data_IF_519549074258
#
_entry.id   IF_519549074258
#
_cell.length_a   1.000
_cell.length_b   1.000
_cell.length_c   1.000
_cell.angle_alpha   90.00
_cell.angle_beta   90.00
_cell.angle_gamma   90.00
#
_symmetry.space_group_name_H-M   'P 1'
#
loop_
_entity.id
_entity.type
_entity.pdbx_description
1 polymer ?
#
# COMPACT_ATOMS: atom_id res chain seq x y z
N UNK A 1 4.18 14.93 -10.02
CA UNK A 1 5.49 14.49 -10.54
C UNK A 1 7.04 14.20 -9.59
N UNK A 2 7.65 15.07 -9.64
CA UNK A 2 8.50 15.36 -9.03
C UNK A 2 8.45 15.37 -7.32
N UNK A 3 7.39 15.53 -6.59
CA UNK A 3 6.88 15.22 -5.25
C UNK A 3 6.84 13.66 -4.98
N UNK A 4 6.64 12.64 -6.11
CA UNK A 4 7.13 11.29 -5.69
C UNK A 4 8.15 11.02 -4.73
N UNK A 5 9.26 11.90 -5.12
CA UNK A 5 10.08 11.73 -3.96
C UNK A 5 9.92 11.76 -2.93
N UNK A 6 8.72 12.49 -2.42
CA UNK A 6 8.31 12.38 -0.61
C UNK A 6 7.79 11.03 -0.83
N UNK A 7 6.80 10.33 -1.41
CA UNK A 7 6.55 8.88 -1.32
C UNK A 7 7.51 8.27 -0.39
N UNK A 8 8.90 8.20 -1.37
CA UNK A 8 9.89 7.27 -0.83
C UNK A 8 10.82 7.87 0.46
N UNK A 9 10.47 9.50 0.78
CA UNK A 9 10.86 9.46 1.92
C UNK A 9 9.85 8.89 3.18
N UNK A 10 8.38 9.28 3.09
CA UNK A 10 7.49 8.68 3.83
C UNK A 10 7.49 7.11 3.52
N UNK A 11 7.50 5.99 2.54
CA UNK A 11 8.63 4.76 3.27
C UNK A 11 9.21 4.39 3.72
N UNK A 12 11.10 5.13 3.55
CA UNK A 12 11.40 5.42 4.49
C UNK A 12 11.85 5.03 5.40
N UNK A 13 10.87 6.54 6.22
CA UNK A 13 10.59 6.75 7.77
C UNK A 13 9.79 5.44 8.59
N UNK A 14 8.73 4.87 7.75
CA UNK A 14 7.95 3.88 7.98
C UNK A 14 8.82 2.57 8.37
N UNK A 15 9.17 2.10 7.13
CA UNK A 15 10.61 1.62 7.57
C UNK A 15 11.16 1.30 8.68
N UNK A 16 12.12 2.60 8.77
CA UNK A 16 12.90 3.28 9.54
C UNK A 16 12.76 3.35 11.19
N UNK A 17 11.96 3.96 11.02
CA UNK A 17 11.13 4.81 12.32
C UNK A 17 9.85 4.11 13.10
N UNK A 18 8.77 3.74 12.04
CA UNK A 18 7.74 3.06 12.51
C UNK A 18 7.98 1.61 12.32
N UNK A 19 8.90 1.10 12.30
CA UNK A 19 9.06 -0.23 12.45
C UNK A 19 7.92 -1.08 12.18
N UNK A 20 7.29 -1.17 10.83
CA UNK A 20 6.50 -1.70 10.01
C UNK A 20 7.13 -2.77 9.16
N UNK A 21 8.21 -2.53 8.81
CA UNK A 21 8.94 -3.67 8.12
C UNK A 21 10.48 -3.41 8.50
N UNK A 22 11.53 -4.07 7.77
CA UNK A 22 12.69 -3.97 8.01
C UNK A 22 13.21 -3.03 6.45
N UNK A 23 12.68 -3.00 5.39
CA UNK A 23 12.82 -2.65 3.93
C UNK A 23 11.70 -1.83 3.83
N UNK A 24 11.49 -0.93 2.45
CA UNK A 24 10.26 -0.57 1.81
C UNK A 24 9.61 -1.93 1.12
N UNK A 25 10.10 -3.02 0.82
CA UNK A 25 9.74 -4.19 0.52
C UNK A 25 9.05 -4.59 0.91
N UNK A 26 8.42 -4.47 1.97
CA UNK A 26 7.94 -5.48 3.35
C UNK A 26 6.68 -4.57 3.47
N UNK A 27 6.80 -3.44 3.53
CA UNK A 27 5.71 -2.31 3.37
C UNK A 27 4.36 -2.90 2.74
N UNK A 28 3.21 -2.90 3.05
CA UNK A 28 1.60 -3.12 2.24
C UNK A 28 1.33 -2.05 1.45
N UNK A 29 2.16 -1.84 0.45
CA UNK A 29 2.25 -0.56 -0.70
C UNK A 29 2.54 -0.98 -2.09
N UNK A 30 1.51 -0.36 -2.90
CA UNK A 30 2.20 -0.46 -4.01
C UNK A 30 1.62 0.51 -5.40
N UNK A 31 2.07 1.11 -6.15
CA UNK A 31 2.67 2.08 -6.78
C UNK A 31 1.74 1.80 -8.08
N UNK A 32 0.84 2.74 -8.41
CA UNK A 32 -0.19 2.51 -9.69
C UNK A 32 -0.05 3.96 -10.77
N UNK A 33 0.18 3.43 -12.05
CA UNK A 33 -0.04 4.89 -12.82
C UNK A 33 -0.81 4.45 -14.25
N UNK A 34 -2.27 4.10 -13.93
CA UNK A 34 -2.75 3.25 -14.72
C UNK A 34 -3.42 4.43 -16.51
N UNK A 35 -2.84 5.40 -16.24
CA UNK A 35 -2.75 5.88 -17.56
C UNK A 35 -1.46 6.94 -17.94
N UNK A 36 0.08 5.70 -17.88
CA UNK A 36 1.02 6.28 -18.08
C UNK A 36 1.52 6.74 -19.18
N UNK A 37 1.90 7.93 -19.95
CA UNK A 37 1.97 8.22 -21.00
C UNK A 37 3.98 8.85 -21.52
N UNK A 38 4.54 9.44 -20.05
CA UNK A 38 5.98 10.15 -20.31
C UNK A 38 6.80 8.92 -20.19
N UNK A 39 8.13 9.08 -20.54
CA UNK A 39 9.45 8.61 -20.16
C UNK A 39 9.81 8.96 -18.55
N UNK A 40 9.16 10.27 -18.33
CA UNK A 40 8.88 10.59 -16.49
C UNK A 40 8.32 9.48 -15.94
N UNK A 41 7.58 9.12 -16.06
CA UNK A 41 6.37 8.04 -15.46
C UNK A 41 7.27 7.00 -15.60
N UNK A 42 7.77 6.49 -16.64
CA UNK A 42 8.73 5.00 -16.74
C UNK A 42 10.00 5.17 -15.68
N UNK A 43 10.70 6.36 -15.42
CA UNK A 43 11.81 6.55 -14.35
C UNK A 43 11.54 6.42 -13.25
N UNK A 44 9.45 7.30 -13.18
CA UNK A 44 9.51 7.17 -11.76
C UNK A 44 9.03 5.64 -11.04
N UNK A 45 8.35 4.57 -12.37
CA UNK A 45 8.69 3.35 -11.95
C UNK A 45 9.85 2.71 -12.15
N UNK A 46 10.31 2.93 -12.31
CA UNK A 46 11.77 2.13 -12.09
C UNK A 46 12.61 2.61 -11.39
N UNK A 47 12.19 3.53 -10.63
CA UNK A 47 13.11 4.31 -9.05
C UNK A 47 12.18 3.88 -8.02
N UNK A 48 11.07 3.61 -8.28
CA UNK A 48 10.30 2.85 -7.19
C UNK A 48 10.61 1.10 -6.91
N UNK A 49 10.55 0.86 -7.93
CA UNK A 49 11.07 -0.87 -8.21
C UNK A 49 12.26 -0.68 -7.64
N UNK A 50 13.33 -0.27 -8.10
CA UNK A 50 14.68 -0.23 -7.52
C UNK A 50 14.49 -0.07 -5.94
N UNK A 51 13.52 1.04 -5.59
CA UNK A 51 13.15 0.82 -3.85
C UNK A 51 12.64 -0.12 -3.43
N UNK A 52 12.38 -0.94 -3.76
CA UNK A 52 11.34 -2.09 -3.38
C UNK A 52 10.32 -2.04 -3.56
N UNK A 53 9.39 -1.17 -4.67
CA UNK A 53 8.27 -1.17 -4.73
C UNK A 53 7.47 -1.74 -5.68
N UNK A 54 6.19 -2.78 -5.42
CA UNK A 54 5.48 -3.04 -6.35
C UNK A 54 4.78 -1.92 -7.22
N UNK A 55 5.18 -2.07 -8.44
CA UNK A 55 4.48 -0.72 -9.33
C UNK A 55 3.83 -1.61 -10.87
N UNK A 56 2.37 -1.22 -10.79
CA UNK A 56 2.03 -1.38 -11.93
C UNK A 56 1.57 -0.20 -12.80
N UNK A 57 1.49 -0.32 -14.13
CA UNK A 57 1.07 0.51 -15.08
C UNK A 57 0.40 -0.08 -15.79
N UNK A 58 -0.97 1.01 -16.39
CA UNK A 58 -2.12 0.66 -17.14
C UNK A 58 -2.05 1.14 -18.47
N UNK A 59 -1.33 1.04 -18.99
CA UNK A 59 -1.02 0.44 -20.95
C UNK A 59 -0.42 -1.15 -21.78
N UNK A 60 -0.49 -0.60 -22.79
CA UNK A 60 0.43 -2.26 -23.34
C UNK A 60 1.89 -2.20 -23.06
N UNK A 61 2.35 -3.20 -22.98
CA UNK A 61 3.91 -2.89 -22.57
C UNK A 61 4.72 -3.00 -23.53
N UNK A 62 5.29 -1.79 -23.52
CA UNK A 62 6.70 -1.13 -24.59
C UNK A 62 7.51 -2.76 -25.04
N UNK A 63 7.75 -3.57 -23.78
CA UNK A 63 8.33 -4.88 -24.54
C UNK A 63 7.65 -5.65 -24.36
N UNK A 64 7.16 -5.51 -24.49
CA UNK A 64 6.09 -7.22 -24.82
C UNK A 64 6.69 -8.13 -26.07
N UNK A 65 7.46 -7.67 -27.07
CA UNK A 65 8.36 -8.37 -27.57
C UNK A 65 9.06 -9.39 -26.96
N UNK A 66 10.10 -8.67 -25.91
CA UNK A 66 10.99 -9.74 -25.71
C UNK A 66 10.34 -10.60 -24.40
N UNK A 67 10.35 -11.53 -24.16
CA UNK A 67 10.14 -12.81 -23.00
C UNK A 67 11.18 -12.13 -21.60
N UNK A 68 12.24 -12.04 -21.96
CA UNK A 68 13.59 -12.18 -21.09
C UNK A 68 13.30 -10.64 -20.49
N UNK A 69 12.98 -9.58 -21.27
CA UNK A 69 12.73 -8.22 -20.45
C UNK A 69 11.98 -8.06 -19.85
N UNK A 70 10.41 -8.81 -20.24
CA UNK A 70 9.54 -9.02 -19.13
C UNK A 70 9.87 -9.76 -17.89
N UNK A 71 10.51 -11.07 -18.21
CA UNK A 71 11.07 -11.65 -17.03
C UNK A 71 12.19 -10.76 -16.01
N UNK A 72 13.14 -10.36 -16.64
CA UNK A 72 13.75 -9.71 -15.78
C UNK A 72 12.87 -8.78 -14.78
N UNK A 73 11.63 -7.93 -15.76
CA UNK A 73 11.00 -6.70 -15.07
C UNK A 73 10.48 -6.96 -13.75
N UNK A 74 9.59 -8.61 -13.75
CA UNK A 74 8.74 -9.10 -13.07
C UNK A 74 9.29 -10.34 -11.81
N UNK A 75 10.05 -10.74 -12.03
CA UNK A 75 10.96 -11.84 -11.70
C UNK A 75 12.08 -11.38 -10.85
N UNK A 76 13.30 -11.12 -12.06
CA UNK A 76 14.51 -10.68 -11.37
C UNK A 76 14.92 -9.44 -10.59
N UNK A 77 14.07 -8.53 -10.76
CA UNK A 77 13.80 -7.51 -10.11
C UNK A 77 13.13 -7.94 -8.74
N UNK A 78 12.19 -8.55 -8.74
CA UNK A 78 12.01 -8.88 -6.81
C UNK A 78 12.62 -9.69 -6.33
N UNK A 79 13.35 -10.71 -6.99
CA UNK A 79 14.27 -11.40 -6.42
C UNK A 79 15.46 -10.31 -5.60
N UNK A 80 15.53 -9.53 -6.71
CA UNK A 80 17.27 -8.72 -6.18
C UNK A 80 16.91 -7.36 -5.40
N UNK A 81 15.58 -6.60 -5.28
CA UNK A 81 15.40 -5.64 -4.99
C UNK A 81 13.82 -5.38 -4.29
N UNK A 82 13.15 -6.56 -4.11
CA UNK A 82 11.52 -6.45 -3.72
C UNK A 82 11.04 -5.98 -4.32
N UNK A 83 11.04 -5.45 -5.87
CA UNK A 83 10.41 -4.56 -6.37
C UNK A 83 9.99 -5.16 -7.75
N UNK A 84 8.88 -5.14 -8.21
CA UNK A 84 8.74 -5.31 -9.77
C UNK A 84 7.81 -4.62 -10.45
N UNK A 85 7.79 -4.50 -11.88
CA UNK A 85 6.95 -3.83 -12.75
C UNK A 85 6.36 -4.53 -13.34
N UNK A 86 5.19 -4.08 -13.57
CA UNK A 86 4.22 -4.97 -14.56
C UNK A 86 2.70 -3.79 -15.39
N UNK A 87 2.78 -4.13 -16.68
CA UNK A 87 2.05 -3.44 -17.29
C UNK A 87 0.58 -4.30 -17.55
N UNK A 88 -0.15 -3.45 -17.26
CA UNK A 88 -1.93 -4.64 -16.84
C UNK A 88 -2.91 -3.50 -17.54
N UNK A 89 -3.68 -3.73 -18.43
CA UNK A 89 -4.54 -3.16 -19.40
C UNK A 89 -5.41 -3.15 -18.59
N UNK A 90 -6.19 -3.65 -17.67
CA UNK A 90 -7.55 -4.10 -17.42
C UNK A 90 -7.43 -3.06 -15.89
N UNK A 91 -8.42 -2.26 -15.84
CA UNK A 91 -8.56 -1.46 -14.15
C UNK A 91 -8.96 -2.61 -13.25
N UNK A 92 -9.59 -3.18 -13.12
CA UNK A 92 -10.45 -4.70 -12.59
C UNK A 92 -9.10 -5.56 -12.11
N UNK A 93 -8.17 -6.07 -13.10
CA UNK A 93 -7.05 -6.70 -12.45
C UNK A 93 -5.96 -5.75 -11.99
N UNK A 94 -5.74 -4.50 -12.34
CA UNK A 94 -4.86 -3.79 -11.42
C UNK A 94 -5.85 -3.67 -10.05
N UNK A 95 -6.72 -2.90 -10.06
CA UNK A 95 -7.49 -2.83 -8.55
C UNK A 95 -6.61 -4.68 -7.40
N UNK A 96 -7.22 -5.76 -8.67
CA UNK A 96 -7.06 -6.81 -7.68
C UNK A 96 -5.65 -6.97 -7.18
N UNK A 97 -4.76 -7.30 -8.40
CA UNK A 97 -3.43 -7.58 -7.81
C UNK A 97 -3.13 -6.48 -6.92
N UNK A 98 -3.46 -5.04 -6.75
CA UNK A 98 -3.04 -4.41 -6.03
C UNK A 98 -3.51 -5.40 -4.47
N UNK A 99 -4.58 -5.13 -4.67
CA UNK A 99 -5.10 -5.62 -3.21
C UNK A 99 -4.89 -6.62 -2.79
N UNK A 100 -4.13 -7.77 -3.84
CA UNK A 100 -3.59 -9.13 -3.50
C UNK A 100 -2.34 -8.71 -2.52
N UNK A 101 -1.58 -8.07 -3.36
CA UNK A 101 -0.04 -7.92 -3.25
C UNK A 101 -0.10 -7.08 -1.59
N UNK A 102 -1.21 -6.13 -0.78
CA UNK A 102 -1.16 -5.53 0.03
C UNK A 102 -1.40 -6.46 0.87
N UNK A 103 -2.39 -7.68 0.31
CA UNK A 103 -2.80 -8.41 1.66
C UNK A 103 -1.81 -9.26 2.32
N UNK A 104 -1.35 -9.91 1.08
CA UNK A 104 0.23 -11.11 1.36
C UNK A 104 1.77 -10.12 2.36
N UNK A 105 1.44 -8.78 1.71
CA UNK A 105 2.81 -8.01 2.14
C UNK A 105 2.34 -7.95 4.06
N UNK A 106 0.74 -7.33 4.18
CA UNK A 106 0.14 -7.69 5.77
C UNK A 106 0.19 -8.94 6.51
N UNK A 107 0.10 -10.18 5.74
CA UNK A 107 0.26 -11.21 6.09
C UNK A 107 1.49 -11.54 7.05
N UNK A 108 2.45 -11.15 5.53
CA UNK A 108 4.13 -11.51 5.95
C UNK A 108 4.36 -10.82 7.19
N UNK A 109 3.99 -9.52 7.87
CA UNK A 109 4.29 -8.58 8.54
C UNK A 109 3.00 -9.42 9.94
N UNK A 110 2.28 -10.22 9.40
CA UNK A 110 1.48 -10.62 11.06
C UNK A 110 1.10 -9.87 11.39
N UNK A 111 0.36 -8.43 10.20
CA UNK A 111 -0.93 -7.31 10.38
C UNK A 111 -1.67 -8.28 11.08
N UNK A 112 -2.27 -7.41 11.68
CA UNK A 112 -4.10 -7.83 12.21
C UNK A 112 -4.98 -7.97 10.97
N UNK A 113 -5.59 -8.94 10.54
CA UNK A 113 -6.81 -8.87 9.38
C UNK A 113 -7.50 -7.70 9.66
N UNK A 114 -7.55 -6.44 8.36
CA UNK A 114 -8.56 -5.94 8.54
C UNK A 114 -10.04 -6.03 8.58
N UNK A 115 -11.03 -5.81 9.55
CA UNK A 115 -11.93 -6.02 9.98
C UNK A 115 -12.62 -4.22 9.92
N UNK A 116 -13.79 -4.53 8.65
CA UNK A 116 -14.48 -3.44 8.37
C UNK A 116 -15.06 -3.03 9.70
N UNK A 117 -15.31 -1.50 9.59
CA UNK A 117 -15.68 -0.94 10.75
C UNK A 117 -15.05 -0.56 12.40
N UNK A 118 -13.74 -1.22 12.42
CA UNK A 118 -12.63 -1.59 13.49
C UNK A 118 -11.76 -0.51 13.59
N UNK A 119 -11.40 -0.07 11.99
CA UNK A 119 -10.19 0.75 11.28
C UNK A 119 -10.80 2.08 11.06
N UNK A 120 -10.76 3.43 11.60
CA UNK A 120 -11.48 4.19 10.59
C UNK A 120 -12.70 4.70 10.84
N UNK A 121 -13.58 4.32 11.63
CA UNK A 121 -14.79 4.51 12.29
C UNK A 121 -14.00 6.18 12.48
N UNK A 122 -14.60 7.02 11.72
CA UNK A 122 -14.85 8.81 12.20
C UNK A 122 -15.48 8.96 13.32
N UNK A 123 -14.69 9.20 14.59
CA UNK A 123 -14.77 9.51 15.69
C UNK A 123 -16.05 10.55 15.62
N UNK A 124 -16.88 9.87 15.45
CA UNK A 124 -18.55 10.50 15.41
C UNK A 124 -18.04 12.00 16.78
N UNK A 125 -18.50 13.39 16.42
CA UNK A 125 -18.07 14.42 17.30
C UNK A 125 -19.54 13.72 17.69
N UNK A 126 -19.42 13.36 19.10
CA UNK A 126 -20.78 13.49 19.96
C UNK A 126 -20.83 14.95 20.62
N UNK A 127 -22.42 15.07 20.56
CA UNK A 127 -22.88 16.16 20.96
C UNK A 127 -22.91 15.68 22.76
N UNK A 128 -22.75 17.09 23.27
CA UNK A 128 -22.81 17.29 25.08
C UNK A 128 -23.88 16.45 25.58
N UNK A 129 -25.13 16.69 24.71
CA UNK A 129 -25.88 15.58 24.78
C UNK A 129 -26.03 14.09 24.89
N UNK A 130 -25.15 13.70 23.94
CA UNK A 130 -24.91 12.28 23.75
C UNK A 130 -24.01 11.79 24.99
N UNK A 131 -23.31 12.67 24.86
CA UNK A 131 -22.12 12.51 26.26
C UNK A 131 -22.84 12.36 27.50
N UNK A 132 -23.66 13.07 27.88
CA UNK A 132 -24.90 12.94 29.07
C UNK A 132 -25.03 11.86 29.20
N UNK A 133 -26.24 11.41 27.47
CA UNK A 133 -26.96 10.03 28.11
C UNK A 133 -25.89 8.85 28.29
N UNK A 134 -24.66 8.60 27.57
CA UNK A 134 -23.87 8.05 27.80
C UNK A 134 -22.97 7.56 29.37
N UNK A 135 -22.88 9.19 30.08
CA UNK A 135 -23.03 9.08 31.79
C UNK A 135 -24.00 8.65 32.42
N UNK A 136 -25.29 8.66 32.47
CA UNK A 136 -26.41 8.32 32.48
C UNK A 136 -25.84 6.68 32.32
N UNK A 137 -26.13 6.38 31.26
CA UNK A 137 -26.34 4.86 31.28
C UNK A 137 -24.68 3.82 31.72
N UNK A 138 -23.67 4.64 31.88
CA UNK A 138 -22.31 3.90 32.57
C UNK A 138 -22.36 4.29 34.12
N UNK A 139 -23.34 3.58 35.04
CA UNK A 139 -22.83 3.70 36.28
C UNK A 139 -21.69 3.12 36.43
N UNK A 140 -20.19 3.52 36.70
CA UNK A 140 -19.14 2.52 37.19
C UNK A 140 -19.40 2.53 39.00
N UNK A 141 -19.64 1.30 39.37
CA UNK A 141 -19.89 1.35 40.94
C UNK A 141 -20.93 0.92 41.19
N UNK A 142 -21.94 0.41 40.60
CA UNK A 142 -23.19 -0.83 41.06
C UNK A 142 -23.11 -1.82 41.03
N UNK A 143 -22.24 -2.11 41.55
CA UNK A 143 -22.02 -3.96 41.25
C UNK A 143 -20.61 -4.64 42.40
N UNK A 144 -20.72 -4.05 42.98
CA UNK A 144 -19.18 -4.32 43.99
C UNK A 144 -19.96 -4.50 45.37
N UNK A 145 -20.43 -5.70 45.60
CA UNK A 145 -20.91 -5.93 47.10
C UNK A 145 -19.72 -6.60 47.47
#
# INVERSE_FOLDING_TARGET
CVDNSRILTVTTEMAQEGGLGEDISDLPAVGIAPEWMSEKALAIGCYFVASGVYVIFGSEHPAKASQEVQRIMTEVWEERVGGRLEFIPDPEEILKKSLEHIDAKREALKLRKYEPGRFGVERKLMSMEDRRKLESAARPHEGVK
#
